data_IF_688176070792
#
_entry.id   IF_688176070792
#
_cell.length_a   1.000
_cell.length_b   1.000
_cell.length_c   1.000
_cell.angle_alpha   90.00
_cell.angle_beta   90.00
_cell.angle_gamma   90.00
#
_symmetry.space_group_name_H-M   'P 1'
#
loop_
_entity.id
_entity.type
_entity.pdbx_description
1 polymer ?
#
# COMPACT_ATOMS: atom_id res chain seq x y z
N UNK A 1 10.13 12.98 46.21
CA UNK A 1 10.09 12.60 45.03
C UNK A 1 10.77 13.39 43.91
N UNK A 2 11.65 12.07 43.53
CA UNK A 2 12.65 12.65 42.87
C UNK A 2 11.82 13.44 41.14
N UNK A 3 12.11 14.50 40.61
CA UNK A 3 11.32 15.07 39.71
C UNK A 3 12.07 14.37 38.25
N UNK A 4 11.36 13.19 37.63
CA UNK A 4 12.22 12.73 36.62
C UNK A 4 12.14 13.43 35.34
N UNK A 5 13.25 14.22 35.28
CA UNK A 5 14.00 14.63 34.05
C UNK A 5 13.45 13.68 32.79
N UNK A 6 12.83 14.56 31.69
CA UNK A 6 12.36 14.10 30.12
C UNK A 6 13.91 13.63 29.78
N UNK A 7 13.84 12.68 28.64
CA UNK A 7 15.04 12.32 28.04
C UNK A 7 15.47 13.35 27.68
N UNK A 8 14.76 14.65 26.67
CA UNK A 8 14.66 15.85 26.02
C UNK A 8 15.59 16.55 26.90
N UNK A 9 15.18 17.18 27.98
CA UNK A 9 16.27 17.81 29.36
C UNK A 9 17.20 16.81 29.72
N UNK A 10 17.40 15.69 29.67
CA UNK A 10 19.07 15.26 29.74
C UNK A 10 19.92 15.81 28.82
N UNK A 11 19.18 15.47 27.29
CA UNK A 11 20.28 15.89 25.89
C UNK A 11 20.83 17.45 26.20
N UNK A 12 19.84 18.09 26.37
CA UNK A 12 19.82 19.70 26.77
C UNK A 12 20.75 19.83 27.49
N UNK A 13 20.88 19.24 28.87
CA UNK A 13 21.78 19.69 30.10
C UNK A 13 23.23 18.84 29.71
N UNK A 14 23.45 18.02 28.97
CA UNK A 14 24.55 17.54 28.51
C UNK A 14 25.41 18.21 27.47
N UNK A 15 24.41 19.01 26.66
CA UNK A 15 24.60 20.04 25.72
C UNK A 15 25.29 21.18 26.01
N UNK A 16 24.74 21.37 27.29
CA UNK A 16 25.31 22.82 27.68
C UNK A 16 26.63 22.53 28.46
N UNK A 17 26.47 21.54 29.49
CA UNK A 17 27.89 21.12 29.46
C UNK A 17 29.16 20.56 28.63
N UNK A 18 29.14 20.61 27.57
CA UNK A 18 29.72 20.57 26.24
C UNK A 18 30.26 21.21 26.01
N UNK A 19 29.29 22.35 25.85
CA UNK A 19 29.60 23.83 25.11
C UNK A 19 30.52 24.87 26.01
N UNK A 20 30.55 24.15 27.04
CA UNK A 20 31.73 24.99 28.38
C UNK A 20 32.76 24.45 28.29
N UNK A 21 32.71 22.96 27.88
CA UNK A 21 34.12 22.93 28.01
C UNK A 21 34.76 21.90 26.53
N UNK A 22 35.80 22.68 26.37
CA UNK A 22 36.31 22.52 25.09
C UNK A 22 37.19 21.27 24.76
N UNK A 23 37.60 20.82 25.73
CA UNK A 23 38.10 19.59 26.38
C UNK A 23 37.83 18.41 25.57
N UNK A 24 38.36 17.04 25.63
CA UNK A 24 38.25 15.85 24.90
C UNK A 24 36.78 15.55 25.70
N UNK A 25 36.33 15.62 26.92
CA UNK A 25 35.57 15.77 27.94
C UNK A 25 34.25 16.11 27.07
N UNK A 26 33.81 17.61 26.76
CA UNK A 26 33.22 18.43 26.35
C UNK A 26 32.59 17.76 24.75
N UNK A 27 34.04 16.80 24.37
CA UNK A 27 33.60 16.50 22.86
C UNK A 27 33.43 15.42 22.83
N UNK A 28 33.48 14.34 24.47
CA UNK A 28 32.74 13.52 24.63
C UNK A 28 31.22 13.67 25.08
N UNK A 29 30.87 14.74 25.67
CA UNK A 29 29.43 14.82 26.07
C UNK A 29 28.49 15.24 25.14
N UNK A 30 29.04 16.06 24.20
CA UNK A 30 28.74 16.37 23.04
C UNK A 30 28.57 14.81 21.99
N UNK A 31 29.27 14.00 21.49
CA UNK A 31 29.22 12.40 21.55
C UNK A 31 27.98 12.00 21.87
N UNK A 32 27.63 12.12 23.41
CA UNK A 32 26.55 11.21 23.60
C UNK A 32 25.44 11.65 23.63
N UNK A 33 25.15 13.52 23.33
CA UNK A 33 23.96 14.50 23.43
C UNK A 33 23.24 13.94 22.04
N UNK A 34 24.26 13.76 20.67
CA UNK A 34 24.34 13.80 19.81
C UNK A 34 23.25 12.15 19.42
N UNK A 35 24.12 11.34 20.16
CA UNK A 35 23.79 10.02 20.12
C UNK A 35 22.37 9.29 20.72
N UNK A 36 21.76 9.96 21.94
CA UNK A 36 20.99 10.12 22.40
C UNK A 36 19.60 10.89 21.87
N UNK A 37 19.83 11.93 21.36
CA UNK A 37 18.84 12.76 20.44
C UNK A 37 18.63 11.70 18.77
N UNK A 38 19.66 11.45 18.08
CA UNK A 38 19.44 9.94 17.03
C UNK A 38 18.26 9.14 17.75
N UNK A 39 18.69 8.06 19.18
CA UNK A 39 18.19 7.55 19.65
C UNK A 39 16.77 7.35 19.59
N UNK A 40 16.56 8.70 20.23
CA UNK A 40 15.23 9.09 20.17
C UNK A 40 14.25 9.18 19.25
N UNK A 41 14.54 10.29 18.16
CA UNK A 41 14.17 9.91 16.96
C UNK A 41 13.80 9.20 16.18
N UNK A 42 14.83 7.59 16.57
CA UNK A 42 14.20 6.42 15.71
C UNK A 42 13.13 5.56 16.64
N UNK A 43 13.31 6.07 18.52
CA UNK A 43 12.11 5.79 18.93
C UNK A 43 10.75 6.08 18.49
N UNK A 44 10.44 7.18 18.55
CA UNK A 44 9.40 7.94 18.07
C UNK A 44 9.23 7.34 16.87
N UNK A 45 10.22 6.92 16.00
CA UNK A 45 9.52 6.73 14.58
C UNK A 45 9.07 4.99 14.55
N UNK A 46 10.07 4.41 15.34
CA UNK A 46 9.39 2.85 16.04
C UNK A 46 8.11 2.95 16.16
N UNK A 47 7.72 4.20 17.40
CA UNK A 47 6.39 3.83 17.94
C UNK A 47 5.44 4.24 16.91
N UNK A 48 5.21 4.99 16.06
CA UNK A 48 4.64 5.81 15.02
C UNK A 48 3.88 4.77 13.66
N UNK A 49 5.41 4.14 13.54
CA UNK A 49 5.20 2.79 12.45
C UNK A 49 4.18 1.29 13.17
N UNK A 50 4.49 1.28 14.71
CA UNK A 50 3.81 0.28 15.40
C UNK A 50 2.27 1.02 15.83
N UNK A 51 2.38 2.10 15.91
CA UNK A 51 0.89 2.47 15.50
C UNK A 51 -0.49 2.49 14.55
N UNK A 52 0.66 2.82 13.35
CA UNK A 52 0.03 2.39 12.09
C UNK A 52 -0.53 1.19 12.28
N UNK A 53 1.07 -0.14 12.36
CA UNK A 53 0.30 -1.53 12.23
C UNK A 53 -1.32 -1.38 13.04
N UNK A 54 -1.31 -0.84 14.40
CA UNK A 54 -2.37 -1.09 15.44
C UNK A 54 -2.93 -0.70 14.91
N UNK A 55 -3.70 0.44 14.27
CA UNK A 55 -4.57 1.11 13.38
C UNK A 55 -5.16 0.23 12.34
N UNK A 56 -4.15 -0.09 11.75
CA UNK A 56 -4.56 -0.88 10.24
C UNK A 56 -5.48 -2.24 10.63
N UNK A 57 -4.93 -2.59 11.52
CA UNK A 57 -5.21 -4.29 11.76
C UNK A 57 -6.45 -4.11 13.49
N UNK A 58 -6.96 -2.73 13.28
CA UNK A 58 -7.65 -2.74 14.53
C UNK A 58 -7.11 -3.43 16.17
N UNK A 59 -6.08 -3.55 16.09
CA UNK A 59 -5.90 -4.11 17.50
C UNK A 59 -6.17 -3.26 18.77
N UNK A 60 -6.41 -3.99 19.59
CA UNK A 60 -6.72 -3.42 21.05
C UNK A 60 -5.29 -2.60 21.95
N UNK A 61 -5.58 -1.68 22.54
CA UNK A 61 -4.12 -0.91 23.11
C UNK A 61 -3.48 -1.63 24.39
N UNK A 62 -4.69 -3.06 24.89
CA UNK A 62 -4.47 -3.62 25.52
C UNK A 62 -3.02 -4.82 25.15
N UNK A 63 -3.32 -4.87 24.14
CA UNK A 63 -3.00 -5.93 23.52
C UNK A 63 -1.39 -5.86 22.52
N UNK A 64 -0.52 -6.50 22.53
CA UNK A 64 0.68 -6.36 21.76
C UNK A 64 0.76 -6.60 20.23
N UNK A 65 1.15 -5.72 19.28
CA UNK A 65 1.07 -5.19 18.02
C UNK A 65 1.85 -6.55 17.74
N UNK A 66 2.62 -7.36 17.98
CA UNK A 66 3.51 -8.42 17.58
C UNK A 66 2.91 -9.13 17.95
N UNK A 67 2.34 -9.96 18.93
CA UNK A 67 1.15 -11.01 18.98
C UNK A 67 0.17 -11.10 17.83
N UNK A 68 -0.71 -10.36 17.49
CA UNK A 68 -1.58 -10.20 16.93
C UNK A 68 -0.84 -10.29 15.61
N UNK A 69 0.18 -9.75 14.41
CA UNK A 69 0.60 -9.89 13.50
C UNK A 69 0.94 -11.57 13.53
N UNK A 70 1.75 -11.64 14.01
CA UNK A 70 2.15 -13.55 14.16
C UNK A 70 0.96 -13.90 14.12
N UNK A 71 -0.66 -14.12 15.05
CA UNK A 71 -1.53 -14.49 14.91
C UNK A 71 -2.11 -15.09 13.48
N UNK A 72 -2.23 -13.44 13.24
CA UNK A 72 -2.75 -13.13 11.48
C UNK A 72 -1.94 -13.56 10.30
N UNK A 73 -0.74 -13.54 10.64
CA UNK A 73 0.07 -13.97 9.44
C UNK A 73 0.03 -15.49 10.15
N UNK A 74 -0.07 -16.42 10.67
CA UNK A 74 0.06 -17.82 10.62
C UNK A 74 -1.09 -18.40 10.04
N UNK A 75 -2.53 -17.76 10.49
CA UNK A 75 -4.12 -18.16 10.03
C UNK A 75 -3.92 -17.79 8.45
N UNK A 76 -3.13 -16.47 7.62
CA UNK A 76 -2.96 -16.65 6.34
C UNK A 76 -2.16 -17.22 5.86
N UNK A 77 -1.60 -18.24 6.12
CA UNK A 77 -0.19 -18.64 6.01
C UNK A 77 -0.99 -20.33 5.92
N UNK A 78 -1.90 -20.30 6.96
CA UNK A 78 -2.71 -21.77 6.98
C UNK A 78 -3.75 -22.10 5.29
N UNK A 79 -4.21 -21.02 5.44
CA UNK A 79 -5.04 -20.24 4.35
C UNK A 79 -4.89 -20.49 2.64
N UNK A 80 -3.42 -19.88 2.77
CA UNK A 80 -2.48 -19.97 1.43
C UNK A 80 -2.72 -21.38 1.09
N UNK A 81 -1.92 -22.03 2.33
CA UNK A 81 -1.45 -23.59 2.15
C UNK A 81 -2.98 -24.37 1.63
N UNK A 82 -3.69 -24.26 2.71
CA UNK A 82 -5.83 -24.81 1.92
C UNK A 82 -5.52 -24.49 0.31
N UNK A 83 -5.38 -23.54 0.71
CA UNK A 83 -5.93 -23.06 -1.32
C UNK A 83 -5.28 -23.46 -2.22
N UNK A 84 -3.70 -23.71 -1.89
CA UNK A 84 -2.77 -24.50 -2.80
C UNK A 84 -3.15 -25.77 -2.73
N UNK A 85 -3.53 -26.41 -1.98
CA UNK A 85 -3.79 -28.10 -1.43
C UNK A 85 -5.07 -28.01 -2.92
N UNK A 86 -6.02 -27.44 -2.52
CA UNK A 86 -7.43 -27.36 -3.34
C UNK A 86 -6.75 -26.96 -4.97
N UNK A 87 -6.32 -26.01 -4.91
CA UNK A 87 -5.91 -25.51 -6.68
C UNK A 87 -5.25 -26.87 -6.75
N UNK A 88 -4.36 -27.40 -6.39
CA UNK A 88 -3.65 -28.38 -6.82
C UNK A 88 -4.78 -29.64 -7.20
N UNK A 89 -5.33 -30.08 -6.61
CA UNK A 89 -6.90 -31.09 -6.93
C UNK A 89 -7.46 -30.52 -8.20
N UNK A 90 -7.86 -29.56 -8.24
CA UNK A 90 -8.90 -29.15 -9.12
C UNK A 90 -7.90 -29.41 -10.61
N UNK A 91 -6.52 -28.78 -10.49
CA UNK A 91 -5.67 -29.03 -11.84
C UNK A 91 -5.47 -30.27 -11.90
N UNK A 92 -5.28 -31.52 -10.95
CA UNK A 92 -5.10 -32.99 -11.70
C UNK A 92 -6.58 -33.48 -12.04
N UNK A 93 -8.00 -33.45 -11.68
CA UNK A 93 -9.07 -33.44 -12.15
C UNK A 93 -9.34 -32.52 -13.60
N UNK A 94 -8.91 -31.12 -13.86
CA UNK A 94 -9.09 -30.96 -15.33
C UNK A 94 -7.76 -31.80 -16.13
N UNK A 95 -6.66 -31.93 -15.84
CA UNK A 95 -5.34 -32.56 -16.49
C UNK A 95 -6.38 -34.27 -16.94
N UNK A 96 -7.18 -34.64 -16.16
CA UNK A 96 -7.49 -35.75 -16.40
C UNK A 96 -9.32 -35.42 -16.93
N UNK A 97 -9.61 -34.54 -17.61
CA UNK A 97 -10.68 -34.14 -18.45
C UNK A 97 -10.57 -34.74 -19.61
N UNK A 98 -11.99 -35.20 -20.17
CA UNK A 98 -12.11 -35.82 -21.65
C UNK A 98 -12.29 -34.29 -22.61
N UNK A 99 -12.27 -34.28 -23.17
CA UNK A 99 -12.76 -33.20 -24.37
C UNK A 99 -14.74 -32.86 -24.04
N UNK A 100 -15.43 -33.97 -23.38
CA UNK A 100 -16.45 -33.67 -23.43
C UNK A 100 -16.94 -33.58 -22.18
N UNK A 101 -16.02 -32.99 -20.75
CA UNK A 101 -16.56 -32.58 -19.49
C UNK A 101 -15.95 -30.70 -19.60
N UNK A 102 -14.82 -30.75 -20.62
CA UNK A 102 -14.78 -29.34 -20.62
C UNK A 102 -15.74 -28.06 -20.68
N UNK A 103 -16.49 -28.44 -21.80
CA UNK A 103 -17.89 -27.52 -21.96
C UNK A 103 -18.68 -27.03 -20.60
N UNK A 104 -18.41 -28.39 -19.92
CA UNK A 104 -19.40 -28.58 -18.59
C UNK A 104 -18.95 -27.77 -17.34
N UNK A 105 -17.43 -27.70 -17.45
CA UNK A 105 -16.10 -27.25 -16.89
C UNK A 105 -16.23 -25.86 -16.72
N UNK A 106 -16.07 -25.53 -17.90
CA UNK A 106 -16.92 -23.60 -19.03
C UNK A 106 -17.21 -23.24 -18.06
N UNK A 107 -18.89 -24.00 -18.31
CA UNK A 107 -20.22 -23.29 -17.87
C UNK A 107 -20.23 -23.15 -16.71
N UNK A 108 -19.89 -24.51 -15.57
CA UNK A 108 -20.04 -24.61 -14.31
C UNK A 108 -18.90 -23.43 -13.19
N UNK A 109 -17.94 -23.11 -14.15
CA UNK A 109 -17.41 -21.98 -14.14
C UNK A 109 -17.57 -20.44 -14.50
N UNK A 110 -18.54 -20.29 -15.58
CA UNK A 110 -19.70 -18.85 -15.92
C UNK A 110 -20.62 -18.94 -14.63
N UNK A 111 -21.12 -19.63 -14.65
CA UNK A 111 -22.34 -20.08 -13.19
C UNK A 111 -21.63 -19.86 -12.31
N UNK A 112 -20.86 -20.02 -11.90
CA UNK A 112 -20.01 -19.87 -10.52
C UNK A 112 -19.52 -18.17 -10.28
N UNK A 113 -19.14 -17.25 -11.45
CA UNK A 113 -18.85 -15.70 -11.19
C UNK A 113 -20.54 -15.83 -11.13
N UNK A 114 -20.68 -14.98 -10.02
CA UNK A 114 -21.82 -14.18 -9.61
C UNK A 114 -22.30 -13.38 -10.83
N UNK A 115 -23.16 -13.73 -11.81
CA UNK A 115 -24.15 -13.72 -12.52
C UNK A 115 -24.33 -11.76 -12.74
N UNK A 116 -24.24 -11.02 -12.09
CA UNK A 116 -24.04 -9.79 -11.50
C UNK A 116 -22.90 -9.10 -12.16
N UNK A 117 -21.31 -10.18 -11.55
CA UNK A 117 -20.37 -9.58 -11.66
C UNK A 117 -19.80 -9.81 -13.63
N UNK A 118 -20.59 -9.98 -14.19
CA UNK A 118 -20.33 -10.50 -15.78
C UNK A 118 -20.67 -9.17 -16.52
N UNK A 119 -21.92 -8.44 -15.82
CA UNK A 119 -22.48 -7.44 -16.50
C UNK A 119 -22.38 -5.99 -15.35
N UNK A 120 -21.21 -5.70 -14.68
CA UNK A 120 -20.82 -5.12 -13.51
C UNK A 120 -20.15 -3.91 -14.50
N UNK A 121 -20.59 -3.06 -14.63
CA UNK A 121 -19.86 -1.60 -15.94
C UNK A 121 -18.26 -1.45 -14.67
N UNK A 122 -18.43 -1.59 -13.61
CA UNK A 122 -17.36 -1.34 -13.03
C UNK A 122 -15.91 -1.95 -13.24
N UNK A 123 -14.73 -0.77 -13.07
CA UNK A 123 -13.38 -1.07 -13.48
C UNK A 123 -12.99 -2.34 -12.04
N UNK A 124 -12.69 -3.74 -12.51
CA UNK A 124 -12.12 -4.77 -11.63
C UNK A 124 -10.71 -4.24 -11.62
N UNK A 125 -9.53 -4.66 -10.24
CA UNK A 125 -8.57 -4.80 -10.40
C UNK A 125 -7.86 -5.87 -11.52
N UNK A 126 -6.79 -5.32 -12.16
CA UNK A 126 -6.10 -5.83 -13.03
C UNK A 126 -4.63 -6.15 -12.94
N UNK A 127 -3.88 -7.19 -13.35
CA UNK A 127 -2.37 -7.36 -13.65
C UNK A 127 -1.65 -6.14 -14.56
N UNK A 128 -0.84 -5.35 -13.84
CA UNK A 128 -0.59 -3.88 -14.94
C UNK A 128 0.60 -4.80 -16.44
N UNK A 129 -0.04 -4.66 -17.34
CA UNK A 129 0.49 -5.12 -18.67
C UNK A 129 1.25 -4.17 -18.84
N UNK A 130 2.68 -3.86 -18.52
CA UNK A 130 3.92 -2.46 -18.67
C UNK A 130 3.98 -2.68 -20.02
N UNK A 131 4.43 -1.50 -20.58
CA UNK A 131 4.94 -1.11 -21.98
C UNK A 131 6.43 -1.13 -21.81
N UNK A 132 7.09 -0.69 -22.70
CA UNK A 132 8.40 -0.92 -22.82
C UNK A 132 9.09 0.20 -21.79
N UNK A 133 8.76 1.26 -21.63
CA UNK A 133 8.75 1.95 -21.02
C UNK A 133 8.38 2.41 -19.15
N UNK A 134 7.22 1.30 -19.44
CA UNK A 134 6.75 1.00 -17.61
C UNK A 134 5.58 1.98 -17.67
N UNK A 135 5.05 2.23 -18.59
CA UNK A 135 3.73 3.18 -18.52
C UNK A 135 2.84 2.12 -18.63
N UNK A 136 1.22 1.96 -18.31
CA UNK A 136 0.34 1.25 -18.48
C UNK A 136 -1.18 1.78 -18.12
N UNK A 137 -2.17 1.59 -18.83
CA UNK A 137 -3.41 2.01 -18.98
C UNK A 137 -4.46 0.65 -18.57
N UNK A 138 -5.51 0.87 -17.58
CA UNK A 138 -6.33 -0.08 -18.27
C UNK A 138 -7.36 -0.19 -19.04
N UNK A 139 -7.34 -1.17 -19.54
CA UNK A 139 -7.95 -1.88 -20.23
C UNK A 139 -9.76 -1.54 -20.60
N UNK A 140 -10.44 -1.16 -19.17
CA UNK A 140 -12.00 -0.22 -19.14
C UNK A 140 -11.55 0.86 -18.57
N UNK A 141 -10.85 1.62 -18.31
CA UNK A 141 -10.17 2.74 -17.70
C UNK A 141 -10.28 3.59 -19.41
N UNK A 142 -11.17 4.50 -19.80
CA UNK A 142 -11.09 5.30 -21.10
C UNK A 142 -11.69 6.52 -20.86
N UNK A 143 -10.95 7.73 -20.01
CA UNK A 143 -11.24 8.80 -19.89
C UNK A 143 -11.20 10.02 -21.20
N UNK A 144 -12.29 10.66 -21.28
CA UNK A 144 -12.54 11.69 -22.69
C UNK A 144 -11.33 12.92 -22.74
N UNK A 145 -10.41 12.60 -21.95
CA UNK A 145 -9.72 13.67 -21.79
C UNK A 145 -8.13 13.88 -22.60
N UNK A 146 -7.90 14.97 -23.62
CA UNK A 146 -6.62 14.98 -24.18
C UNK A 146 -5.82 16.01 -22.91
N UNK A 147 -4.97 16.21 -23.52
CA UNK A 147 -3.78 17.51 -23.08
C UNK A 147 -5.05 18.32 -22.76
N UNK A 148 -4.30 19.40 -21.59
CA UNK A 148 -5.37 20.74 -20.75
C UNK A 148 -6.31 20.20 -19.89
N UNK A 149 -6.83 18.95 -19.52
CA UNK A 149 -8.08 18.76 -18.68
C UNK A 149 -7.51 19.38 -17.63
N UNK A 150 -8.45 20.35 -16.62
CA UNK A 150 -8.35 20.77 -15.84
C UNK A 150 -8.92 19.55 -14.77
N UNK A 151 -7.91 19.89 -13.74
CA UNK A 151 -8.28 19.06 -12.36
C UNK A 151 -9.47 18.67 -11.89
N UNK A 152 -10.61 19.67 -11.91
CA UNK A 152 -12.39 19.56 -11.31
C UNK A 152 -12.42 19.18 -12.68
N UNK A 153 -12.49 18.80 -14.21
CA UNK A 153 -13.14 17.89 -15.01
C UNK A 153 -12.79 16.55 -14.66
N UNK A 154 -11.97 16.24 -14.34
CA UNK A 154 -11.24 14.97 -14.01
C UNK A 154 -12.05 14.54 -12.63
N UNK A 155 -12.30 15.74 -11.60
CA UNK A 155 -12.49 14.96 -10.30
C UNK A 155 -14.36 14.61 -10.63
N UNK A 156 -15.25 15.53 -11.67
CA UNK A 156 -16.48 15.43 -11.53
C UNK A 156 -16.58 14.29 -13.04
N UNK A 157 -15.83 13.82 -13.49
CA UNK A 157 -15.84 12.33 -14.48
C UNK A 157 -15.90 11.19 -13.54
N UNK A 158 -15.14 11.31 -12.51
CA UNK A 158 -14.91 9.94 -11.99
C UNK A 158 -16.24 10.41 -10.35
N UNK A 159 -16.54 11.50 -10.00
CA UNK A 159 -17.67 11.76 -9.40
C UNK A 159 -18.94 11.13 -9.72
N UNK A 160 -19.33 11.54 -10.99
CA UNK A 160 -20.56 10.99 -12.31
C UNK A 160 -20.65 9.29 -12.37
N UNK A 161 -19.27 8.83 -12.22
CA UNK A 161 -19.35 7.06 -12.13
C UNK A 161 -19.39 6.33 -11.01
N UNK A 162 -19.39 7.81 -10.01
CA UNK A 162 -19.51 6.85 -8.11
C UNK A 162 -18.22 6.71 -7.76
N UNK A 163 -16.68 7.51 -8.13
CA UNK A 163 -15.57 7.01 -8.29
C UNK A 163 -14.94 8.20 -7.87
N UNK A 164 -14.02 8.07 -6.51
CA UNK A 164 -13.26 9.33 -6.30
C UNK A 164 -11.72 8.53 -6.61
N UNK A 165 -10.89 9.71 -6.90
CA UNK A 165 -9.33 9.39 -7.56
C UNK A 165 -8.46 9.81 -6.46
N UNK A 166 -7.38 9.18 -6.69
CA UNK A 166 -6.08 10.24 -5.89
C UNK A 166 -4.49 9.44 -6.69
N UNK A 167 -3.72 10.30 -6.51
CA UNK A 167 -2.46 9.56 -7.01
C UNK A 167 -1.18 9.83 -6.01
N UNK A 168 -0.63 8.37 -6.49
CA UNK A 168 0.97 9.08 -6.21
C UNK A 168 1.79 8.71 -6.81
N UNK A 169 2.98 9.62 -6.57
CA UNK A 169 4.13 10.27 -7.51
C UNK A 169 5.15 9.36 -7.22
N UNK A 170 5.88 8.81 -7.98
CA UNK A 170 7.60 8.65 -7.94
C UNK A 170 8.51 9.67 -7.32
N UNK A 171 8.43 9.21 -5.71
CA UNK A 171 9.74 9.92 -4.86
C UNK A 171 11.28 9.43 -5.21
N UNK A 172 11.73 10.76 -5.45
CA UNK A 172 13.26 10.90 -5.19
C UNK A 172 13.94 9.50 -4.04
N UNK A 173 12.94 9.21 -2.83
CA UNK A 173 13.54 8.64 -2.22
C UNK A 173 13.14 6.97 -2.48
N UNK A 174 12.59 6.86 -3.65
CA UNK A 174 12.39 5.18 -4.11
C UNK A 174 13.54 4.93 -5.03
N UNK A 175 14.53 6.37 -5.60
CA UNK A 175 15.84 5.86 -6.33
C UNK A 175 16.12 7.04 -6.68
N UNK A 176 17.18 7.46 -6.67
CA UNK A 176 17.98 9.12 -6.52
C UNK A 176 18.12 8.91 -8.03
N UNK A 177 18.55 7.89 -8.84
CA UNK A 177 19.18 7.94 -10.32
C UNK A 177 18.09 7.31 -11.25
N UNK A 178 16.56 7.31 -10.68
CA UNK A 178 15.90 6.68 -11.48
C UNK A 178 14.46 8.24 -11.79
N UNK A 179 14.94 9.29 -11.04
CA UNK A 179 14.26 9.80 -11.34
C UNK A 179 14.82 10.93 -12.42
N UNK A 180 16.30 10.86 -12.65
CA UNK A 180 17.06 11.40 -13.50
C UNK A 180 17.11 10.96 -14.80
N UNK A 181 16.82 9.56 -14.76
CA UNK A 181 17.44 8.31 -16.14
C UNK A 181 15.81 8.48 -16.30
N UNK A 182 14.81 9.04 -16.63
CA UNK A 182 13.39 8.82 -16.72
C UNK A 182 12.85 8.30 -17.62
N UNK A 183 13.85 7.88 -18.87
CA UNK A 183 12.92 6.92 -19.88
C UNK A 183 12.38 5.68 -19.84
N UNK A 184 12.12 4.83 -18.32
CA UNK A 184 11.50 3.74 -17.89
C UNK A 184 11.06 4.09 -16.57
N UNK A 185 9.99 3.62 -16.35
CA UNK A 185 9.85 3.70 -15.04
C UNK A 185 9.21 2.08 -14.97
N UNK A 186 10.06 0.76 -15.21
CA UNK A 186 9.79 -0.36 -15.23
C UNK A 186 9.90 -0.58 -14.14
N UNK A 187 10.93 -0.30 -13.42
CA UNK A 187 11.24 -1.25 -11.78
C UNK A 187 10.53 -0.61 -10.97
N UNK A 188 9.70 0.91 -11.15
CA UNK A 188 8.46 1.49 -10.33
C UNK A 188 7.59 0.48 -9.88
N UNK A 189 6.88 0.36 -8.63
CA UNK A 189 5.63 -0.23 -8.45
C UNK A 189 5.23 0.45 -7.66
N UNK A 190 4.00 1.26 -7.42
CA UNK A 190 3.61 2.25 -6.65
C UNK A 190 2.50 1.39 -5.38
N UNK A 191 2.55 2.59 -4.63
CA UNK A 191 1.54 1.90 -3.72
C UNK A 191 0.20 2.31 -3.45
N UNK A 192 -0.63 1.94 -3.73
CA UNK A 192 -1.94 3.24 -3.16
C UNK A 192 -1.73 3.94 -2.05
N UNK A 193 -2.54 4.95 -2.24
CA UNK A 193 -3.66 5.80 -1.52
C UNK A 193 -3.49 5.25 0.02
N UNK A 194 -3.66 6.04 0.83
CA UNK A 194 -4.09 5.76 2.54
C UNK A 194 -5.54 5.20 1.71
N UNK A 195 -6.05 4.48 2.80
CA UNK A 195 -7.26 3.23 2.73
C UNK A 195 -7.22 2.28 2.26
N UNK A 196 -8.66 1.97 1.50
CA UNK A 196 -9.39 0.85 0.93
C UNK A 196 -9.88 0.47 0.18
N UNK A 197 -9.96 -0.43 -1.19
CA UNK A 197 -10.61 -0.09 -1.79
C UNK A 197 -9.92 0.45 -3.37
N UNK A 198 -8.95 0.54 -3.54
CA UNK A 198 -8.40 1.47 -4.46
C UNK A 198 -7.65 0.28 -5.63
N UNK A 199 -8.19 0.94 -6.99
CA UNK A 199 -7.68 -0.05 -7.75
C UNK A 199 -6.62 1.32 -9.07
N UNK A 200 -5.53 0.60 -9.34
CA UNK A 200 -4.60 1.38 -10.16
C UNK A 200 -5.67 1.46 -11.58
N UNK A 201 -5.61 2.56 -12.12
CA UNK A 201 -6.12 2.12 -13.46
C UNK A 201 -5.14 2.83 -14.30
N UNK A 202 -4.12 3.56 -13.97
CA UNK A 202 -2.71 3.68 -15.19
C UNK A 202 -1.28 4.19 -14.35
N UNK A 203 -0.55 4.12 -14.93
CA UNK A 203 0.86 5.05 -14.63
C UNK A 203 1.59 5.64 -16.33
N UNK A 204 1.50 6.81 -15.80
CA UNK A 204 1.78 8.01 -16.64
C UNK A 204 2.90 8.98 -16.66
N UNK A 205 3.56 9.55 -17.32
CA UNK A 205 4.81 10.49 -17.68
C UNK A 205 3.63 11.70 -16.81
N UNK A 206 4.59 12.97 -16.04
CA UNK A 206 3.99 14.05 -15.46
C UNK A 206 5.14 14.87 -16.07
N UNK A 207 5.11 16.38 -15.82
CA UNK A 207 6.04 17.49 -15.46
C UNK A 207 7.04 17.21 -14.42
N UNK A 208 6.61 16.73 -13.70
CA UNK A 208 7.32 16.35 -12.40
C UNK A 208 7.74 15.39 -12.07
N UNK A 209 7.13 14.10 -13.09
CA UNK A 209 7.86 12.90 -13.10
C UNK A 209 6.80 11.94 -13.17
N UNK A 210 6.68 10.69 -12.78
CA UNK A 210 5.91 9.50 -13.20
C UNK A 210 5.08 9.49 -11.82
N UNK A 211 3.42 9.56 -12.28
CA UNK A 211 2.37 9.42 -11.89
C UNK A 211 1.80 8.01 -11.76
N UNK A 212 0.87 7.77 -10.78
CA UNK A 212 -0.09 6.53 -10.64
C UNK A 212 -1.63 7.09 -10.29
N UNK A 213 -2.30 6.76 -11.06
CA UNK A 213 -3.77 7.10 -10.51
C UNK A 213 -4.52 6.03 -10.26
N UNK A 214 -5.10 6.12 -9.22
CA UNK A 214 -6.23 5.11 -8.59
C UNK A 214 -7.44 5.66 -8.34
N UNK A 215 -8.41 4.85 -8.41
CA UNK A 215 -9.80 5.10 -8.28
C UNK A 215 -9.96 4.12 -7.08
N UNK A 216 -11.18 4.40 -6.55
CA UNK A 216 -12.28 3.87 -5.71
C UNK A 216 -13.33 4.22 -5.62
N UNK A 217 -14.55 3.19 -5.63
CA UNK A 217 -15.94 3.53 -5.55
C UNK A 217 -16.34 3.79 -4.16
N UNK A 218 -17.20 4.91 -4.33
CA UNK A 218 -17.93 5.92 -3.33
C UNK A 218 -19.02 5.06 -2.38
N UNK A 219 -19.77 3.84 -3.19
CA UNK A 219 -20.52 3.42 -2.90
C UNK A 219 -20.24 2.29 -1.61
N UNK A 220 -21.16 2.44 -0.70
CA UNK A 220 -20.68 1.81 0.59
C UNK A 220 -20.76 -0.12 0.44
N UNK A 221 -20.81 -0.98 -0.71
CA UNK A 221 -20.78 -2.26 -0.78
C UNK A 221 -19.23 -2.76 -0.25
N UNK A 222 -18.43 -2.28 -0.05
CA UNK A 222 -17.49 -2.77 0.42
C UNK A 222 -17.32 -3.15 1.93
N UNK A 223 -18.66 -3.12 2.63
CA UNK A 223 -18.75 -3.18 3.93
C UNK A 223 -19.94 -4.47 4.22
N UNK A 224 -20.08 -5.27 3.30
CA UNK A 224 -21.53 -6.44 3.86
C UNK A 224 -21.11 -7.57 3.51
N UNK A 225 -20.01 -8.19 4.04
CA UNK A 225 -19.76 -9.83 3.95
C UNK A 225 -19.12 -10.21 5.33
N UNK A 226 -18.89 -9.31 6.48
CA UNK A 226 -18.51 -10.11 7.71
C UNK A 226 -19.46 -10.09 8.88
N UNK A 227 -20.27 -10.21 8.62
CA UNK A 227 -21.55 -10.56 9.63
C UNK A 227 -22.37 -11.36 8.94
N UNK A 228 -22.66 -12.63 9.19
CA UNK A 228 -23.55 -13.76 9.69
C UNK A 228 -23.07 -14.97 9.71
N UNK A 229 -23.12 -15.16 11.14
CA UNK A 229 -23.64 -16.73 11.79
C UNK A 229 -22.42 -17.25 13.00
#
# INVERSE_FOLDING_TARGET
MKPEMSTAVMIEVIRSMATNDQSLKGQFLASIANRLERLLSTESSMSREVECIRHALDIPPDQSVQAVVVTEYTRMNAEILSLRSERSELRKLLDGATPEVIPLIEKACNDAVDPQSVNDPRIRPALPERDESGFWYHPAYNPPFEEGATAEEVRNWHAERGMEHDYTFMSFDFCEECVYNSDTVSAWNPTPPNGTGWILVSIFDTEDGAAACWVRYTDALNVRTVMHD
#
